data_IF_329451703188
#
_entry.id   IF_329451703188
#
_cell.length_a   1.000
_cell.length_b   1.000
_cell.length_c   1.000
_cell.angle_alpha   90.00
_cell.angle_beta   90.00
_cell.angle_gamma   90.00
#
_symmetry.space_group_name_H-M   'P 1'
#
loop_
_entity.id
_entity.type
_entity.pdbx_description
1 polymer ?
#
# COMPACT_ATOMS: atom_id res chain seq x y z
N UNK A 1 5.19 16.73 12.60
CA UNK A 1 4.44 15.54 11.78
C UNK A 1 3.84 14.57 12.72
N UNK A 2 2.95 14.16 12.21
CA UNK A 2 2.45 12.82 12.54
C UNK A 2 3.57 11.71 13.17
N UNK A 3 3.28 10.96 14.24
CA UNK A 3 4.21 9.68 14.65
C UNK A 3 3.92 8.51 13.68
N UNK A 4 3.26 8.32 12.98
CA UNK A 4 2.90 7.46 11.78
C UNK A 4 3.41 7.49 10.59
N UNK A 5 3.76 6.65 9.60
CA UNK A 5 4.25 7.22 8.32
C UNK A 5 3.38 7.91 8.08
N UNK A 6 3.68 8.85 7.51
CA UNK A 6 2.61 9.95 6.48
C UNK A 6 2.91 10.26 5.11
N UNK A 7 2.17 10.60 4.36
CA UNK A 7 2.77 10.86 2.68
C UNK A 7 2.52 12.59 2.82
N UNK A 8 3.30 13.16 2.75
CA UNK A 8 2.99 14.96 2.11
C UNK A 8 3.32 15.19 1.33
N UNK A 9 2.22 16.18 0.97
CA UNK A 9 2.19 16.73 -0.41
C UNK A 9 2.45 18.06 -0.45
N UNK A 10 3.87 18.65 -1.91
CA UNK A 10 4.24 19.78 -1.98
C UNK A 10 3.76 20.63 -3.26
N UNK A 11 2.15 21.06 -2.72
CA UNK A 11 1.74 22.04 -3.60
C UNK A 11 0.18 21.84 -3.13
N UNK A 12 -0.91 22.79 -3.99
CA UNK A 12 -2.11 23.13 -3.51
C UNK A 12 -3.35 22.14 -3.82
N UNK A 13 -2.55 21.13 -4.21
CA UNK A 13 -3.46 20.15 -3.89
C UNK A 13 -3.09 18.27 -3.52
N UNK A 14 -3.19 17.28 -3.12
CA UNK A 14 -2.63 15.93 -3.11
C UNK A 14 -2.78 15.23 -4.49
N UNK A 15 -3.37 15.59 -5.20
CA UNK A 15 -3.58 14.65 -6.99
C UNK A 15 -2.90 15.71 -7.53
N UNK A 16 -2.41 16.82 -7.66
CA UNK A 16 -1.67 17.59 -8.99
C UNK A 16 -0.62 18.25 -8.17
N UNK A 17 0.01 17.84 -7.03
CA UNK A 17 1.23 18.13 -6.33
C UNK A 17 2.50 17.64 -7.19
N UNK A 18 3.39 17.95 -7.14
CA UNK A 18 4.17 18.06 -8.60
C UNK A 18 5.24 17.44 -7.59
N UNK A 19 5.68 17.13 -6.57
CA UNK A 19 6.45 16.09 -5.27
C UNK A 19 5.64 15.97 -4.00
N UNK A 20 6.09 14.96 -3.11
CA UNK A 20 5.55 14.48 -2.56
C UNK A 20 6.98 13.48 -1.87
N UNK A 21 6.06 14.16 -0.21
CA UNK A 21 7.60 13.43 0.89
C UNK A 21 6.63 12.29 1.50
N UNK A 22 7.62 10.93 2.07
CA UNK A 22 7.26 10.38 3.38
C UNK A 22 8.09 11.04 4.34
N UNK A 23 6.91 10.95 5.62
CA UNK A 23 7.42 11.04 6.79
C UNK A 23 7.14 9.43 7.76
N UNK A 24 8.33 9.23 8.74
CA UNK A 24 8.45 8.05 9.86
C UNK A 24 8.94 9.10 11.25
N UNK A 25 7.94 8.42 11.85
CA UNK A 25 8.48 8.93 13.18
C UNK A 25 8.53 10.61 13.39
N UNK A 26 8.48 11.75 12.77
CA UNK A 26 8.03 12.88 12.80
C UNK A 26 9.05 12.99 11.84
N UNK A 27 9.86 12.55 11.05
CA UNK A 27 11.41 12.59 10.54
C UNK A 27 10.79 12.17 8.60
N UNK A 28 11.46 13.42 8.06
CA UNK A 28 11.31 13.54 6.42
C UNK A 28 12.37 12.31 6.36
N UNK A 29 12.13 11.21 5.97
CA UNK A 29 13.31 10.11 5.24
C UNK A 29 13.54 9.92 3.56
N UNK A 30 12.32 10.47 2.89
CA UNK A 30 12.43 10.59 1.43
C UNK A 30 11.48 11.91 1.38
N UNK A 31 12.44 12.82 0.83
CA UNK A 31 11.68 14.12 0.56
C UNK A 31 11.25 14.23 -1.33
N UNK A 32 11.95 13.36 -2.17
CA UNK A 32 11.95 13.79 -3.72
C UNK A 32 11.08 12.42 -4.45
N UNK A 33 9.88 12.33 -4.24
CA UNK A 33 8.87 11.24 -4.29
C UNK A 33 7.97 12.11 -5.35
N UNK A 34 7.97 12.03 -7.09
CA UNK A 34 7.83 12.35 -8.08
C UNK A 34 6.47 12.22 -8.38
N UNK A 35 5.72 10.92 -8.06
CA UNK A 35 4.12 10.92 -8.29
C UNK A 35 3.39 10.19 -6.83
N UNK A 36 2.84 10.53 -7.04
CA UNK A 36 1.18 9.88 -5.90
C UNK A 36 1.74 9.10 -5.76
N UNK A 37 1.81 7.65 -7.05
CA UNK A 37 1.23 6.65 -7.08
C UNK A 37 2.68 5.64 -6.08
N UNK A 38 3.90 6.65 -6.40
CA UNK A 38 5.36 5.85 -6.22
C UNK A 38 5.11 6.81 -4.74
N UNK A 39 4.58 7.50 -3.77
CA UNK A 39 4.25 8.09 -2.39
C UNK A 39 3.39 6.69 -2.10
N UNK A 40 2.28 6.70 -2.93
CA UNK A 40 1.19 5.25 -1.83
C UNK A 40 2.33 4.25 -1.86
N UNK A 41 2.87 3.55 -2.58
CA UNK A 41 3.52 2.11 -2.45
C UNK A 41 4.73 2.74 -1.74
N UNK A 42 5.66 3.82 -1.03
CA UNK A 42 6.17 3.89 -0.04
C UNK A 42 5.39 4.01 1.23
N UNK A 43 4.51 4.86 1.30
CA UNK A 43 3.81 4.58 2.64
C UNK A 43 3.25 3.30 2.87
N UNK A 44 2.30 2.74 2.06
CA UNK A 44 1.85 1.13 1.90
C UNK A 44 3.39 0.54 2.52
N UNK A 45 5.10 0.23 2.05
CA UNK A 45 5.75 -0.19 2.59
C UNK A 45 6.37 -0.06 3.34
N UNK A 46 6.18 1.47 4.07
CA UNK A 46 6.68 1.69 5.64
C UNK A 46 5.41 0.99 6.40
N UNK A 47 3.97 1.12 6.69
CA UNK A 47 3.42 0.34 7.21
C UNK A 47 3.56 -1.18 7.33
N UNK A 48 3.51 -2.04 6.67
CA UNK A 48 3.92 -3.23 6.38
C UNK A 48 5.30 -3.64 6.96
N UNK A 49 6.31 -3.17 6.70
CA UNK A 49 7.59 -3.21 7.38
C UNK A 49 7.70 -2.97 8.65
N UNK A 50 7.07 -2.20 9.18
CA UNK A 50 6.60 -1.76 10.85
C UNK A 50 5.90 -2.36 11.24
N UNK A 51 5.23 -3.11 10.67
CA UNK A 51 4.12 -3.75 11.28
C UNK A 51 2.92 -3.56 11.95
N UNK A 52 2.78 -1.91 11.47
CA UNK A 52 1.63 -0.98 12.41
C UNK A 52 0.51 -1.15 11.78
N UNK A 53 -0.55 -0.91 12.50
CA UNK A 53 -1.90 -0.93 11.74
C UNK A 53 -2.33 0.45 11.03
N UNK A 54 -2.50 0.31 9.98
CA UNK A 54 -3.27 1.73 9.30
C UNK A 54 -4.20 2.62 9.72
N UNK A 55 -4.01 4.07 9.38
CA UNK A 55 -4.82 5.38 10.24
C UNK A 55 -6.34 4.84 9.72
N UNK A 56 -7.35 5.10 10.15
CA UNK A 56 -8.75 4.69 9.82
C UNK A 56 -9.02 5.54 8.41
N UNK A 57 -8.41 6.93 8.41
CA UNK A 57 -8.53 8.00 7.48
C UNK A 57 -8.16 7.25 6.28
N UNK A 58 -6.94 6.45 5.89
CA UNK A 58 -6.40 5.43 4.85
C UNK A 58 -6.30 4.20 4.69
N UNK A 59 -6.96 3.63 5.97
CA UNK A 59 -7.03 1.89 5.41
C UNK A 59 -7.69 1.60 4.55
N UNK A 60 -8.60 2.27 4.06
CA UNK A 60 -9.19 1.17 2.67
C UNK A 60 -8.62 1.71 1.32
N UNK A 61 -7.76 2.35 1.36
CA UNK A 61 -6.56 2.99 0.31
C UNK A 61 -5.74 2.02 0.30
N UNK A 62 -4.75 1.91 1.40
CA UNK A 62 -3.55 1.18 1.59
C UNK A 62 -3.85 -0.54 1.76
N UNK A 63 -5.51 -0.85 2.25
CA UNK A 63 -5.77 -2.11 2.03
C UNK A 63 -6.22 -2.94 0.29
N UNK A 64 -7.06 -1.72 -0.51
CA UNK A 64 -6.65 -1.48 -1.47
C UNK A 64 -5.34 -1.90 -2.64
N UNK A 65 -4.84 -1.13 -2.41
CA UNK A 65 -3.05 -1.36 -3.30
C UNK A 65 -3.14 -2.59 -2.44
N UNK A 66 -2.72 -2.56 -0.89
CA UNK A 66 -2.02 -5.03 -1.10
C UNK A 66 -2.93 -5.67 -1.35
N UNK A 67 -4.25 -5.84 -1.57
CA UNK A 67 -4.93 -6.70 -1.95
C UNK A 67 -4.98 -6.40 -3.61
N UNK A 68 -5.18 -5.71 -4.56
CA UNK A 68 -5.19 -5.43 -5.74
C UNK A 68 -4.08 -5.30 -6.72
N UNK A 69 -2.68 -4.62 -5.74
CA UNK A 69 -1.57 -4.35 -6.64
C UNK A 69 -0.66 -5.52 -5.88
N UNK A 70 -0.62 -5.56 -4.73
CA UNK A 70 0.90 -6.20 -4.03
C UNK A 70 0.07 -7.71 -3.83
N UNK A 71 -1.01 -8.16 -3.72
CA UNK A 71 -1.74 -9.90 -3.81
C UNK A 71 -1.53 -10.29 -2.60
N UNK A 72 -1.22 -9.23 -1.57
CA UNK A 72 -1.31 -9.55 -0.02
C UNK A 72 -2.33 -10.00 0.71
N UNK A 73 -2.89 -10.80 1.26
CA UNK A 73 -4.22 -11.11 2.01
C UNK A 73 -5.28 -11.12 1.05
N UNK A 74 -5.51 -11.78 -0.36
CA UNK A 74 -6.56 -11.47 -1.43
C UNK A 74 -7.77 -11.92 -0.89
N UNK A 75 -8.88 -11.55 -1.44
CA UNK A 75 -10.15 -11.15 -0.58
C UNK A 75 -10.56 -13.05 -1.40
N UNK A 76 -9.97 -13.38 -2.07
CA UNK A 76 -9.65 -15.27 -2.02
C UNK A 76 -8.64 -15.68 -1.57
N UNK A 77 -8.59 -16.48 -0.38
CA UNK A 77 -6.75 -16.91 -0.27
C UNK A 77 -6.04 -18.12 -1.10
N UNK A 78 -5.21 -18.12 -1.39
CA UNK A 78 -4.23 -18.52 -2.41
C UNK A 78 -4.65 -20.11 -2.20
N UNK A 79 -4.86 -20.40 -0.92
CA UNK A 79 -5.34 -22.08 -0.61
C UNK A 79 -6.51 -22.53 -1.50
N UNK A 80 -7.52 -21.60 -1.95
CA UNK A 80 -8.74 -22.04 -2.49
C UNK A 80 -8.17 -22.13 -4.21
N UNK A 81 -7.23 -21.21 -4.46
CA UNK A 81 -6.97 -21.70 -6.20
C UNK A 81 -6.11 -23.02 -6.15
N UNK A 82 -5.19 -23.43 -5.28
CA UNK A 82 -4.62 -25.12 -5.16
C UNK A 82 -5.56 -26.22 -5.10
N UNK A 83 -6.95 -25.80 -4.59
CA UNK A 83 -7.87 -26.69 -4.65
C UNK A 83 -8.29 -26.76 -5.73
N UNK A 84 -8.81 -25.88 -6.48
CA UNK A 84 -9.29 -25.78 -7.97
C UNK A 84 -7.91 -26.77 -9.12
N UNK A 85 -7.11 -26.00 -8.46
CA UNK A 85 -5.46 -26.63 -9.75
C UNK A 85 -5.81 -28.03 -9.41
N UNK A 86 -5.28 -28.54 -8.52
CA UNK A 86 -5.16 -29.80 -8.25
C UNK A 86 -6.45 -30.88 -8.41
N UNK A 87 -7.65 -30.53 -8.95
CA UNK A 87 -8.50 -31.21 -9.44
C UNK A 87 -9.06 -31.05 -11.28
N UNK A 88 -7.79 -30.75 -11.74
CA UNK A 88 -8.31 -31.32 -13.43
C UNK A 88 -8.61 -32.81 -12.89
N UNK A 89 -10.04 -33.36 -13.77
CA UNK A 89 -10.32 -34.77 -13.75
C UNK A 89 -9.73 -34.59 -14.99
N UNK A 90 -8.66 -36.36 -15.16
CA UNK A 90 -8.51 -36.59 -16.39
C UNK A 90 -9.38 -37.32 -16.79
N UNK A 91 -9.79 -36.24 -18.32
CA UNK A 91 -10.73 -36.97 -18.62
C UNK A 91 -10.77 -38.17 -19.06
N UNK A 92 -11.60 -39.15 -19.00
CA UNK A 92 -11.92 -40.25 -19.59
C UNK A 92 -13.18 -40.42 -20.90
#
# INVERSE_FOLDING_TARGET
>A
MPPKPCLVSVGDSWLTAGRYMLGIDEVIVCDDIPTLWLGLGKLFAAYYNFNISYPLEVTGLLEFIQRCFVGINPDRGSKIRWWCTSKSPVSY
#
